data_IF_235532145715
#
_entry.id   IF_235532145715
#
_cell.length_a   1.000
_cell.length_b   1.000
_cell.length_c   1.000
_cell.angle_alpha   90.00
_cell.angle_beta   90.00
_cell.angle_gamma   90.00
#
_symmetry.space_group_name_H-M   'P 1'
#
loop_
_entity.id
_entity.type
_entity.pdbx_description
1 polymer ?
#
# COMPACT_ATOMS: atom_id res chain seq x y z
N UNK A 1 3.63 -17.60 23.07
CA UNK A 1 4.66 -17.45 21.77
C UNK A 1 3.90 -16.98 20.59
N UNK A 2 2.77 -17.90 20.19
CA UNK A 2 1.76 -17.30 19.23
C UNK A 2 1.07 -16.12 19.41
N UNK A 3 0.74 -15.69 20.31
CA UNK A 3 -0.07 -14.31 21.02
C UNK A 3 0.76 -13.41 20.94
N UNK A 4 2.16 -13.54 21.43
CA UNK A 4 2.98 -12.86 22.10
C UNK A 4 3.75 -11.86 20.53
N UNK A 5 4.23 -12.97 19.54
CA UNK A 5 4.43 -12.39 17.91
C UNK A 5 3.19 -11.61 17.50
N UNK A 6 1.79 -12.15 17.54
CA UNK A 6 1.10 -11.83 17.28
C UNK A 6 0.82 -10.21 17.41
N UNK A 7 1.16 -9.89 18.82
CA UNK A 7 0.84 -8.46 19.40
C UNK A 7 2.03 -7.93 19.29
N UNK A 8 3.07 -8.27 19.33
CA UNK A 8 4.74 -7.79 18.46
C UNK A 8 4.03 -7.01 16.98
N UNK A 9 3.90 -7.70 16.39
CA UNK A 9 3.61 -7.57 14.91
C UNK A 9 2.10 -6.43 14.51
N UNK A 10 1.53 -6.41 15.59
CA UNK A 10 -0.06 -5.27 15.62
C UNK A 10 0.82 -4.69 16.38
N UNK A 11 1.02 -4.17 17.08
CA UNK A 11 1.44 -3.09 18.06
C UNK A 11 2.64 -2.48 16.70
N UNK A 12 3.20 -2.75 16.27
CA UNK A 12 4.08 -2.35 14.92
C UNK A 12 3.61 -1.48 14.09
N UNK A 13 2.63 -2.18 13.20
CA UNK A 13 1.52 -1.97 12.61
C UNK A 13 0.98 -0.76 13.03
N UNK A 14 0.56 -1.08 14.43
CA UNK A 14 -0.17 0.66 14.96
C UNK A 14 0.63 1.74 14.77
N UNK A 15 2.06 1.52 14.64
CA UNK A 15 2.71 2.87 14.44
C UNK A 15 2.82 3.51 13.10
N UNK A 16 1.91 2.72 12.43
CA UNK A 16 2.03 3.57 11.48
C UNK A 16 0.63 3.74 10.60
N UNK A 17 -0.06 4.38 11.71
CA UNK A 17 -1.81 5.14 11.76
C UNK A 17 -1.61 6.63 11.87
N UNK A 18 -0.93 7.05 11.00
CA UNK A 18 -1.67 8.64 10.54
C UNK A 18 -2.37 7.80 9.58
N UNK A 19 -3.88 8.32 9.69
CA UNK A 19 -4.30 8.48 8.78
C UNK A 19 -3.93 8.88 7.79
N UNK A 20 -3.36 7.90 6.34
CA UNK A 20 -3.22 8.57 5.33
C UNK A 20 -4.20 8.79 5.29
N UNK A 21 -4.22 10.74 4.38
CA UNK A 21 -5.49 11.28 4.05
C UNK A 21 -5.46 10.68 2.31
N UNK A 22 -5.61 9.14 2.04
CA UNK A 22 -5.17 8.66 1.23
C UNK A 22 -6.39 7.57 1.33
N UNK A 23 -7.38 7.93 -0.29
CA UNK A 23 -8.25 6.52 -0.50
C UNK A 23 -7.27 5.24 -0.62
N UNK A 24 -8.34 3.97 -0.35
CA UNK A 24 -8.15 2.64 -0.93
C UNK A 24 -7.58 2.43 -2.21
N UNK A 25 -6.68 2.27 -2.84
CA UNK A 25 -6.65 2.24 -4.29
C UNK A 25 -7.34 0.88 -4.49
N UNK A 26 -7.85 1.11 -5.82
CA UNK A 26 -8.56 -0.16 -5.94
C UNK A 26 -8.42 -0.16 -7.68
N UNK A 27 -7.65 -0.72 -8.08
CA UNK A 27 -7.63 -0.92 -10.20
C UNK A 27 -8.79 -1.99 -10.31
N UNK A 28 -9.59 -1.22 -11.11
CA UNK A 28 -10.69 -1.32 -12.18
C UNK A 28 -10.31 -1.94 -13.58
N UNK A 29 -11.03 -3.42 -13.34
CA UNK A 29 -10.99 -4.38 -14.43
C UNK A 29 -12.46 -4.77 -15.29
N UNK A 30 -13.60 -4.18 -14.83
CA UNK A 30 -14.55 -4.22 -15.92
C UNK A 30 -15.35 -3.05 -15.81
N UNK A 31 -15.92 -3.20 -16.74
CA UNK A 31 -17.07 -1.48 -17.17
C UNK A 31 -17.97 -1.75 -16.07
N UNK A 32 -18.27 -2.33 -15.35
CA UNK A 32 -19.43 -2.47 -14.04
C UNK A 32 -18.36 -2.88 -12.80
N UNK A 33 -18.70 -2.19 -11.93
CA UNK A 33 -18.17 -2.67 -10.26
C UNK A 33 -19.00 -2.23 -9.24
N UNK A 34 -19.41 -3.31 -8.71
CA UNK A 34 -19.90 -2.82 -7.61
C UNK A 34 -19.22 -2.33 -6.29
N UNK A 35 -19.67 -0.81 -5.79
CA UNK A 35 -19.22 -0.56 -4.98
C UNK A 35 -20.07 -0.61 -3.52
N UNK A 36 -19.22 -1.07 -2.60
CA UNK A 36 -19.27 -1.99 -1.25
C UNK A 36 -18.82 -0.81 -0.15
N UNK A 37 -19.64 -0.78 0.72
CA UNK A 37 -19.32 0.17 1.59
C UNK A 37 -18.87 1.65 1.12
N UNK A 38 -20.07 2.49 0.84
CA UNK A 38 -19.56 3.35 0.08
C UNK A 38 -19.32 4.54 0.69
N UNK A 39 -19.48 4.65 1.77
CA UNK A 39 -18.99 5.30 2.89
C UNK A 39 -17.44 5.72 2.62
N UNK A 40 -17.11 4.39 2.61
CA UNK A 40 -15.70 4.02 3.02
C UNK A 40 -14.57 4.25 1.78
N UNK A 41 -13.83 5.29 1.74
CA UNK A 41 -12.89 6.19 1.15
C UNK A 41 -12.08 5.06 -0.09
N UNK A 42 -12.39 4.97 -0.98
CA UNK A 42 -11.45 4.21 -2.18
C UNK A 42 -11.95 5.33 -3.77
N UNK A 43 -10.31 4.69 -3.81
CA UNK A 43 -10.07 5.41 -5.15
C UNK A 43 -9.96 4.53 -6.68
N UNK A 44 -10.55 4.22 -7.41
CA UNK A 44 -10.82 3.57 -8.44
C UNK A 44 -9.93 4.28 -9.98
N UNK A 45 -9.31 3.29 -10.11
CA UNK A 45 -8.21 3.66 -11.09
C UNK A 45 -8.53 2.44 -12.18
N UNK A 46 -9.51 3.53 -13.06
CA UNK A 46 -9.65 3.35 -14.60
C UNK A 46 -8.96 3.35 -15.97
N UNK A 47 -8.93 2.64 -16.79
CA UNK A 47 -8.30 2.71 -18.20
C UNK A 47 -9.74 2.68 -18.93
N UNK A 48 -10.47 3.82 -19.47
CA UNK A 48 -11.55 3.05 -20.64
C UNK A 48 -11.12 2.56 -21.85
N UNK A 49 -11.65 1.63 -22.35
CA UNK A 49 -11.50 0.88 -23.28
C UNK A 49 -12.54 0.63 -24.62
N UNK A 50 -12.78 1.90 -24.99
CA UNK A 50 -14.25 1.72 -25.80
C UNK A 50 -15.55 1.66 -24.92
N UNK A 51 -15.62 1.83 -24.01
CA UNK A 51 -17.02 1.75 -23.24
C UNK A 51 -16.75 2.17 -21.67
N UNK A 52 -18.11 2.85 -21.81
CA UNK A 52 -18.05 3.91 -20.37
C UNK A 52 -17.65 2.45 -19.10
N UNK A 53 -17.19 3.42 -17.97
CA UNK A 53 -17.34 2.31 -16.76
C UNK A 53 -18.70 2.94 -16.06
N UNK A 54 -19.06 1.76 -15.39
CA UNK A 54 -20.41 2.20 -14.15
C UNK A 54 -20.02 1.45 -12.69
N UNK A 55 -20.19 2.49 -11.65
CA UNK A 55 -20.21 2.34 -10.14
C UNK A 55 -21.22 1.76 -9.68
N UNK A 56 -21.92 1.14 -9.10
CA UNK A 56 -23.07 0.64 -8.89
C UNK A 56 -23.12 0.44 -6.97
N UNK A 57 -24.00 1.55 -6.42
CA UNK A 57 -24.03 1.34 -5.24
C UNK A 57 -25.27 1.11 -5.16
N UNK A 58 -25.68 -0.07 -4.31
CA UNK A 58 -26.99 -0.36 -2.68
C UNK A 58 -27.33 -0.56 -1.63
N UNK A 59 -27.99 0.52 -1.40
CA UNK A 59 -28.50 0.76 -0.07
C UNK A 59 -29.67 0.94 0.47
N UNK A 60 -29.96 0.24 1.46
CA UNK A 60 -31.29 -0.37 2.23
C UNK A 60 -31.26 0.76 2.92
N UNK A 61 -30.05 1.48 3.60
CA UNK A 61 -30.03 3.17 4.61
C UNK A 61 -29.27 4.18 4.02
N UNK A 62 -29.99 5.29 4.70
CA UNK A 62 -29.38 6.36 4.65
C UNK A 62 -27.81 6.29 4.86
N UNK A 63 -26.97 6.75 3.83
CA UNK A 63 -25.60 6.92 3.73
C UNK A 63 -24.95 8.33 3.16
N UNK A 64 -23.58 8.51 3.54
CA UNK A 64 -23.02 9.93 2.79
C UNK A 64 -22.19 9.58 1.47
N UNK A 65 -22.83 10.07 0.74
CA UNK A 65 -22.33 9.86 -0.94
C UNK A 65 -21.17 11.09 -1.05
N UNK A 66 -20.23 11.04 -1.44
CA UNK A 66 -18.86 10.91 -1.83
C UNK A 66 -18.59 10.92 -3.49
N UNK A 67 -18.06 12.02 -4.04
CA UNK A 67 -17.74 11.54 -5.41
C UNK A 67 -16.73 12.60 -5.93
N UNK A 68 -15.57 11.92 -6.37
CA UNK A 68 -14.53 12.94 -7.00
C UNK A 68 -14.16 12.52 -8.16
N UNK A 69 -13.72 13.38 -8.91
CA UNK A 69 -12.93 12.70 -10.48
C UNK A 69 -11.75 13.46 -10.91
N UNK A 70 -10.90 12.51 -10.64
CA UNK A 70 -9.49 12.93 -11.10
C UNK A 70 -9.21 12.28 -12.10
N UNK A 71 -8.11 13.06 -13.11
CA UNK A 71 -7.39 12.89 -14.20
C UNK A 71 -5.64 12.68 -13.85
N UNK A 72 -5.45 11.54 -14.33
CA UNK A 72 -3.99 11.62 -13.67
C UNK A 72 -2.79 12.72 -14.45
N UNK A 73 -1.72 13.21 -14.13
CA UNK A 73 -1.34 13.66 -14.48
C UNK A 73 0.12 12.83 -15.39
N UNK A 74 -0.48 12.62 -16.43
CA UNK A 74 0.98 11.93 -17.19
C UNK A 74 1.73 12.46 -18.39
N UNK A 75 2.12 12.41 -19.16
CA UNK A 75 2.57 12.97 -19.98
C UNK A 75 1.99 13.12 -21.26
N UNK A 76 0.78 12.71 -20.99
CA UNK A 76 -0.38 13.34 -22.29
C UNK A 76 -1.41 13.57 -21.72
N UNK A 77 -2.04 13.96 -20.66
CA UNK A 77 -3.40 13.73 -19.71
C UNK A 77 -4.66 13.85 -20.98
N UNK A 78 -5.84 12.94 -20.66
CA UNK A 78 -7.11 13.55 -21.23
C UNK A 78 -8.18 14.11 -20.31
N UNK A 79 -7.96 15.26 -20.40
CA UNK A 79 -8.80 16.44 -19.27
C UNK A 79 -10.05 16.25 -20.28
N UNK A 80 -10.67 15.02 -20.41
CA UNK A 80 -12.29 15.00 -21.06
C UNK A 80 -13.26 13.73 -20.07
N UNK A 81 -13.13 13.46 -19.03
CA UNK A 81 -13.28 12.46 -18.87
C UNK A 81 -14.40 13.12 -17.52
N UNK A 82 -15.77 12.20 -17.84
CA UNK A 82 -17.03 13.15 -17.03
C UNK A 82 -17.34 11.83 -16.14
N UNK A 83 -17.88 12.02 -15.30
CA UNK A 83 -18.71 11.37 -13.92
C UNK A 83 -20.32 12.04 -14.21
N UNK A 84 -20.92 10.84 -14.27
CA UNK A 84 -21.99 11.80 -13.96
C UNK A 84 -22.98 10.07 -13.40
N UNK A 85 -23.71 10.72 -12.05
CA UNK A 85 -24.15 10.19 -10.42
C UNK A 85 -25.69 10.58 -10.85
N UNK A 86 -26.05 9.81 -11.05
CA UNK A 86 -27.76 8.73 -11.31
C UNK A 86 -28.36 8.59 -9.75
N UNK A 87 -29.74 8.57 -9.47
CA UNK A 87 -30.55 7.95 -8.61
C UNK A 87 -31.29 7.45 -9.49
N UNK A 88 -30.97 6.00 -9.53
CA UNK A 88 -32.08 4.86 -10.91
C UNK A 88 -31.72 5.53 -12.28
N UNK A 89 -32.90 6.37 -12.83
CA UNK A 89 -32.75 7.17 -13.98
C UNK A 89 -32.67 8.54 -14.12
N UNK A 90 -32.49 9.10 -12.64
CA UNK A 90 -32.77 10.51 -12.87
C UNK A 90 -30.74 10.98 -12.47
N UNK A 91 -31.01 11.80 -13.22
CA UNK A 91 -29.51 12.14 -13.01
C UNK A 91 -29.39 13.27 -11.84
N UNK A 92 -28.03 13.16 -10.91
CA UNK A 92 -28.09 13.91 -9.78
C UNK A 92 -26.88 14.75 -10.23
N UNK A 93 -26.15 14.72 -10.63
CA UNK A 93 -24.65 15.48 -11.14
C UNK A 93 -23.97 15.02 -11.74
N UNK A 94 -23.19 16.09 -12.06
CA UNK A 94 -21.91 15.64 -13.44
C UNK A 94 -20.73 16.54 -13.21
N UNK A 95 -19.97 15.35 -12.76
CA UNK A 95 -18.34 16.14 -12.87
C UNK A 95 -17.57 15.97 -13.77
N UNK A 96 -16.70 17.00 -14.10
CA UNK A 96 -15.70 17.04 -15.73
C UNK A 96 -16.39 17.32 -16.43
N UNK A 97 -15.40 16.27 -17.79
CA UNK A 97 -15.74 16.43 -19.03
C UNK A 97 -14.80 17.73 -19.61
N UNK A 98 -15.05 17.73 -21.15
CA UNK A 98 -14.30 18.30 -21.85
C UNK A 98 -14.61 20.26 -21.85
N UNK A 99 -15.48 20.58 -21.43
CA UNK A 99 -16.08 21.97 -21.06
C UNK A 99 -15.78 22.07 -19.65
N UNK A 100 -15.14 21.21 -19.01
CA UNK A 100 -14.85 21.38 -17.24
C UNK A 100 -13.37 22.52 -16.81
N UNK A 101 -13.67 23.13 -15.69
CA UNK A 101 -12.57 23.35 -14.90
C UNK A 101 -12.00 22.38 -14.53
N UNK A 102 -10.13 22.44 -14.97
CA UNK A 102 -9.39 21.39 -13.99
C UNK A 102 -8.40 22.02 -13.81
N UNK A 103 -8.28 22.06 -12.19
CA UNK A 103 -7.57 22.14 -11.65
C UNK A 103 -6.61 21.32 -10.93
N UNK A 104 -5.24 22.22 -10.88
CA UNK A 104 -4.14 21.18 -10.16
C UNK A 104 -4.33 20.63 -8.93
N UNK A 105 -3.81 19.08 -8.52
CA UNK A 105 -3.59 18.88 -6.88
C UNK A 105 -2.93 18.00 -6.74
N UNK A 106 -2.11 18.28 -6.05
CA UNK A 106 -0.73 17.12 -5.84
C UNK A 106 -0.93 16.58 -4.38
N UNK A 107 -1.48 14.90 -4.62
CA UNK A 107 -1.10 14.21 -3.42
C UNK A 107 0.28 14.00 -3.29
N UNK A 108 0.79 14.31 -1.79
CA UNK A 108 1.69 14.01 -1.07
C UNK A 108 2.42 13.06 -1.04
N UNK A 109 1.40 11.81 -0.48
CA UNK A 109 2.06 10.41 -0.35
C UNK A 109 2.60 9.64 -1.27
N UNK A 110 1.96 9.49 -2.74
CA UNK A 110 2.23 8.78 -3.75
C UNK A 110 3.37 9.84 -4.75
N UNK A 111 3.44 11.07 -3.79
CA UNK A 111 4.23 12.21 -4.99
C UNK A 111 3.55 12.26 -6.42
N UNK A 112 1.95 12.00 -6.04
CA UNK A 112 1.36 12.23 -7.90
C UNK A 112 0.32 13.76 -7.93
N UNK A 113 0.72 13.81 -8.94
CA UNK A 113 -0.14 15.22 -9.62
C UNK A 113 -1.37 14.77 -9.93
N UNK A 114 -2.48 15.37 -9.76
CA UNK A 114 -3.72 15.55 -10.92
C UNK A 114 -4.49 16.43 -11.48
N UNK A 115 -5.34 16.51 -12.77
CA UNK A 115 -5.88 17.05 -12.84
C UNK A 115 -7.52 16.70 -12.14
N UNK A 116 -7.70 17.89 -11.11
CA UNK A 116 -9.14 16.85 -10.59
C UNK A 116 -10.28 18.67 -11.32
N UNK A 117 -11.44 17.75 -11.73
CA UNK A 117 -12.94 18.45 -12.04
C UNK A 117 -13.99 18.88 -10.64
N UNK A 118 -13.40 18.66 -9.58
CA UNK A 118 -14.27 18.93 -8.65
C UNK A 118 -14.81 17.47 -7.96
N UNK A 119 -15.94 17.77 -6.74
CA UNK A 119 -16.69 16.89 -5.86
C UNK A 119 -17.84 17.08 -5.56
N UNK A 120 -18.48 15.97 -5.83
CA UNK A 120 -19.96 16.40 -5.09
C UNK A 120 -20.12 15.31 -3.68
N UNK A 121 -20.98 16.04 -2.64
CA UNK A 121 -21.32 15.46 -1.47
C UNK A 121 -23.03 15.11 -1.75
N UNK A 122 -23.36 14.33 -0.94
CA UNK A 122 -24.79 14.29 -0.37
C UNK A 122 -25.30 12.99 0.46
N UNK A 123 -26.41 13.74 0.84
CA UNK A 123 -26.36 12.99 2.33
C UNK A 123 -28.01 11.69 1.47
N UNK A 124 -27.24 10.48 0.70
CA UNK A 124 -28.05 10.28 0.05
C UNK A 124 -29.15 9.15 1.15
N UNK A 125 -30.43 9.19 0.42
CA UNK A 125 -31.73 8.28 0.53
C UNK A 125 -31.41 6.92 0.37
N UNK A 126 -31.84 6.11 1.10
CA UNK A 126 -32.12 4.11 0.10
C UNK A 126 -32.36 3.97 -0.74
N UNK A 127 -31.18 3.06 -1.80
CA UNK A 127 -32.17 3.25 -3.47
C UNK A 127 -30.46 2.87 -4.41
N UNK A 128 -30.82 2.73 -5.04
CA UNK A 128 -29.41 2.38 -6.06
C UNK A 128 -29.42 3.48 -6.72
N UNK A 129 -27.49 3.81 -6.82
CA UNK A 129 -27.10 4.84 -7.56
C UNK A 129 -26.03 4.39 -8.16
N UNK A 130 -25.70 4.98 -9.41
CA UNK A 130 -24.83 4.60 -10.35
C UNK A 130 -23.79 6.07 -10.62
N UNK A 131 -22.81 5.75 -10.96
CA UNK A 131 -21.59 6.92 -11.19
C UNK A 131 -21.01 6.35 -12.49
N UNK A 132 -21.56 6.79 -13.62
CA UNK A 132 -20.80 6.46 -14.97
C UNK A 132 -19.69 7.52 -15.45
N UNK A 133 -18.98 6.56 -16.07
CA UNK A 133 -17.14 7.27 -15.93
C UNK A 133 -17.42 7.51 -17.30
N UNK A 134 -17.25 8.36 -18.61
CA UNK A 134 -17.37 8.24 -19.64
C UNK A 134 -15.93 9.27 -20.31
N UNK A 135 -15.40 9.29 -21.38
CA UNK A 135 -14.54 10.19 -22.12
C UNK A 135 -15.46 10.17 -23.71
N UNK A 136 -15.40 11.12 -24.49
CA UNK A 136 -15.78 10.98 -26.16
C UNK A 136 -15.52 9.94 -26.88
N UNK A 137 -14.17 9.29 -26.75
CA UNK A 137 -13.89 7.92 -26.95
C UNK A 137 -14.12 6.98 -26.29
N UNK A 138 -14.06 7.37 -25.03
CA UNK A 138 -13.90 6.11 -24.43
C UNK A 138 -12.33 5.68 -24.18
N UNK A 139 -11.29 6.19 -24.27
CA UNK A 139 -10.06 5.80 -23.93
C UNK A 139 -9.20 6.69 -22.99
N UNK A 140 -9.91 7.03 -22.40
CA UNK A 140 -9.14 7.99 -20.94
C UNK A 140 -8.98 7.67 -19.63
N UNK A 141 -7.75 7.55 -19.33
CA UNK A 141 -7.38 7.14 -17.96
C UNK A 141 -7.98 8.12 -16.73
N UNK A 142 -8.49 7.46 -15.70
CA UNK A 142 -9.53 8.54 -14.59
C UNK A 142 -8.69 7.33 -12.80
N UNK A 143 -9.42 8.48 -12.30
CA UNK A 143 -9.28 8.39 -10.54
C UNK A 143 -10.24 8.77 -10.33
N UNK A 144 -11.33 7.66 -9.60
CA UNK A 144 -12.68 7.83 -9.22
C UNK A 144 -12.72 7.45 -7.94
N UNK A 145 -12.39 9.22 -6.83
CA UNK A 145 -13.11 8.48 -5.42
C UNK A 145 -14.53 8.50 -5.04
N UNK A 146 -14.73 7.36 -4.27
CA UNK A 146 -15.85 7.60 -3.70
C UNK A 146 -15.90 7.11 -1.90
N UNK A 147 -16.67 7.86 -1.48
CA UNK A 147 -16.52 7.83 -0.03
C UNK A 147 -15.16 8.52 1.18
N UNK A 148 -15.60 9.00 2.02
CA UNK A 148 -14.87 9.82 2.55
C UNK A 148 -14.40 9.15 3.71
N UNK A 149 -14.91 8.58 4.68
CA UNK A 149 -14.53 7.78 6.01
C UNK A 149 -13.21 7.31 5.58
N UNK A 150 -12.48 7.24 6.38
CA UNK A 150 -10.87 6.65 6.08
C UNK A 150 -11.01 5.61 7.09
N UNK A 151 -10.13 4.11 6.37
CA UNK A 151 -10.61 2.95 6.69
C UNK A 151 -9.13 1.80 6.15
N UNK A 152 -8.13 1.51 7.42
CA UNK A 152 -7.54 0.94 6.58
C UNK A 152 -7.12 -0.29 7.39
N UNK A 153 -7.49 -1.15 7.21
CA UNK A 153 -7.06 -2.36 7.85
C UNK A 153 -5.46 -3.23 7.12
N UNK A 154 -5.44 -4.36 8.17
CA UNK A 154 -4.12 -4.73 7.61
C UNK A 154 -3.89 -5.37 6.21
N UNK A 155 -4.99 -5.90 5.58
CA UNK A 155 -5.33 -6.49 4.43
C UNK A 155 -5.32 -5.35 3.28
N UNK A 156 -6.12 -4.29 3.66
CA UNK A 156 -5.83 -3.06 2.76
C UNK A 156 -4.41 -2.16 2.47
N UNK A 157 -4.01 -1.96 3.30
CA UNK A 157 -2.63 -1.88 3.59
C UNK A 157 -1.24 -2.84 2.86
N UNK A 158 -1.75 -4.46 2.85
CA UNK A 158 -0.79 -4.76 1.92
C UNK A 158 -1.52 -5.05 0.29
N UNK A 159 -2.20 -4.78 0.32
CA UNK A 159 -3.35 -4.77 -0.73
C UNK A 159 -2.86 -3.46 -1.97
N UNK A 160 -2.76 -2.32 -1.15
CA UNK A 160 -2.02 -0.81 -1.97
C UNK A 160 -0.87 -0.85 -1.86
N UNK A 161 0.13 -1.81 -1.44
CA UNK A 161 1.78 -2.16 -1.46
C UNK A 161 2.09 -2.77 -2.90
N UNK A 162 0.47 -3.64 -2.98
CA UNK A 162 0.57 -4.43 -4.47
C UNK A 162 0.35 -3.94 -5.41
N UNK A 163 -0.51 -2.43 -5.13
CA UNK A 163 -1.43 -2.24 -6.86
C UNK A 163 -1.04 -0.62 -7.11
N UNK A 164 -0.34 -0.22 -6.00
CA UNK A 164 0.76 1.03 -6.51
C UNK A 164 1.55 0.94 -7.38
N UNK A 165 2.27 0.34 -7.05
CA UNK A 165 3.08 0.23 -8.35
C UNK A 165 2.66 0.05 -10.07
N UNK A 166 1.80 -0.87 -9.89
CA UNK A 166 0.80 -0.49 -11.40
C UNK A 166 0.41 0.72 -11.52
N UNK A 167 -0.63 1.22 -10.19
CA UNK A 167 -0.71 2.42 -10.21
C UNK A 167 0.65 3.39 -11.24
N UNK A 168 1.39 3.14 -10.65
CA UNK A 168 2.76 4.65 -11.17
C UNK A 168 2.67 4.23 -12.56
N UNK A 169 3.15 3.16 -12.95
CA UNK A 169 3.52 2.71 -13.87
C UNK A 169 2.66 2.72 -15.31
N UNK A 170 1.19 2.42 -14.74
CA UNK A 170 -0.03 2.77 -15.88
C UNK A 170 -0.89 3.95 -15.77
N UNK A 171 -0.79 4.50 -14.69
CA UNK A 171 -1.54 5.67 -14.56
C UNK A 171 -0.53 6.62 -14.83
N UNK A 172 0.42 6.87 -14.48
CA UNK A 172 1.69 8.51 -14.23
C UNK A 172 2.81 8.19 -15.01
N UNK A 173 2.90 7.12 -15.58
CA UNK A 173 4.09 6.87 -16.59
C UNK A 173 5.58 6.36 -15.33
N UNK A 174 5.54 7.28 -14.29
CA UNK A 174 6.74 6.89 -13.82
C UNK A 174 6.96 5.93 -13.22
N UNK A 175 8.64 5.47 -12.98
CA UNK A 175 8.73 4.06 -12.37
C UNK A 175 8.30 3.74 -10.88
N UNK A 176 7.95 2.25 -11.23
CA UNK A 176 7.60 1.56 -9.67
C UNK A 176 8.37 1.69 -8.95
N UNK A 177 10.10 2.31 -8.71
CA UNK A 177 11.10 2.01 -8.21
C UNK A 177 11.16 3.55 -7.79
N UNK A 178 10.54 4.50 -7.98
CA UNK A 178 10.40 5.81 -7.45
C UNK A 178 9.75 5.84 -6.55
N UNK A 179 8.75 4.99 -6.15
CA UNK A 179 7.87 4.69 -4.78
C UNK A 179 8.74 4.39 -3.75
N UNK A 180 9.86 3.85 -3.75
CA UNK A 180 10.83 3.96 -2.69
C UNK A 180 11.13 5.82 -2.08
N UNK A 181 11.19 6.77 -2.49
CA UNK A 181 11.31 7.54 -2.77
C UNK A 181 10.25 8.72 -1.96
N UNK A 182 9.01 8.08 -2.45
CA UNK A 182 7.77 8.64 -1.52
C UNK A 182 7.07 8.95 -0.20
N UNK A 183 6.54 9.21 0.22
CA UNK A 183 5.99 9.33 1.90
C UNK A 183 5.89 8.17 1.84
N UNK A 184 5.23 7.78 1.32
CA UNK A 184 4.23 6.23 1.84
C UNK A 184 5.59 5.37 1.68
N UNK A 185 6.67 4.95 0.13
CA UNK A 185 7.06 4.16 0.44
C UNK A 185 8.42 4.24 1.52
N UNK A 186 8.66 5.46 1.82
CA UNK A 186 9.45 5.18 2.92
C UNK A 186 8.87 4.82 4.27
N UNK A 187 7.44 5.46 4.44
CA UNK A 187 6.86 4.86 6.22
C UNK A 187 6.59 3.70 5.81
N UNK A 188 6.48 3.07 4.33
CA UNK A 188 5.91 1.44 4.94
C UNK A 188 7.61 0.54 5.11
N UNK A 189 8.48 1.43 4.35
CA UNK A 189 9.90 0.68 4.06
C UNK A 189 10.39 0.64 6.46
N UNK A 190 10.31 2.17 7.01
CA UNK A 190 10.41 2.35 8.09
C UNK A 190 9.80 1.14 8.83
N UNK A 191 8.65 1.47 9.09
CA UNK A 191 7.78 -0.43 9.50
C UNK A 191 8.47 -1.49 9.42
N UNK A 192 8.11 -1.88 8.12
CA UNK A 192 8.81 -3.26 7.73
C UNK A 192 10.23 -3.32 8.31
N UNK A 193 11.09 -2.00 8.20
CA UNK A 193 12.24 -2.70 8.69
C UNK A 193 12.29 -2.79 10.27
N UNK A 194 11.60 -1.56 10.78
CA UNK A 194 11.43 -2.00 12.27
C UNK A 194 11.16 -2.93 12.70
N UNK A 195 10.38 -3.74 12.22
CA UNK A 195 9.58 -5.01 12.32
C UNK A 195 10.92 -6.18 12.32
N UNK A 196 11.93 -6.16 11.08
CA UNK A 196 12.91 -6.77 11.11
C UNK A 196 14.05 -7.09 11.79
N UNK A 197 14.23 -5.30 12.21
CA UNK A 197 14.86 -5.22 13.51
C UNK A 197 14.49 -5.87 15.07
N UNK A 198 12.93 -5.33 15.46
CA UNK A 198 12.80 -6.21 16.46
C UNK A 198 12.23 -7.94 16.66
N UNK A 199 12.65 -8.17 15.64
CA UNK A 199 12.38 -9.75 15.33
C UNK A 199 13.64 -10.08 15.11
N UNK A 200 14.98 -9.53 14.94
CA UNK A 200 16.21 -9.89 14.83
C UNK A 200 16.88 -10.13 16.56
N UNK A 201 16.17 -8.56 17.06
CA UNK A 201 16.31 -8.43 18.43
C UNK A 201 15.80 -9.82 19.75
N UNK A 202 14.53 -9.86 19.15
CA UNK A 202 14.05 -11.11 19.77
C UNK A 202 14.66 -12.47 19.55
N UNK A 203 14.79 -12.67 18.78
CA UNK A 203 15.42 -13.98 18.12
C UNK A 203 16.83 -13.95 18.94
N UNK A 204 17.54 -13.22 19.47
CA UNK A 204 19.14 -12.88 19.41
C UNK A 204 19.41 -13.47 20.82
N UNK A 205 18.20 -12.14 21.99
CA UNK A 205 18.13 -11.87 23.66
C UNK A 205 17.17 -13.22 23.85
N UNK A 206 16.40 -13.38 23.21
CA UNK A 206 15.49 -14.71 24.16
C UNK A 206 15.24 -15.83 23.39
N UNK A 207 15.08 -16.13 22.15
CA UNK A 207 14.84 -17.33 21.37
C UNK A 207 16.10 -18.20 20.84
N UNK A 208 17.02 -17.44 20.99
CA UNK A 208 18.48 -18.11 19.84
C UNK A 208 18.75 -19.60 21.83
N UNK A 209 18.87 -19.29 22.71
CA UNK A 209 19.00 -19.90 23.97
C UNK A 209 18.09 -21.24 23.73
N UNK A 210 17.10 -21.07 24.13
CA UNK A 210 16.12 -22.20 23.59
C UNK A 210 16.09 -23.13 22.70
N UNK A 211 16.14 -22.60 21.82
CA UNK A 211 16.37 -23.18 20.36
C UNK A 211 17.46 -23.87 20.38
N UNK A 212 18.90 -22.76 20.47
CA UNK A 212 20.16 -23.75 20.65
C UNK A 212 19.82 -25.36 21.80
N UNK A 213 19.31 -25.26 22.89
CA UNK A 213 19.38 -26.09 23.77
C UNK A 213 17.97 -27.56 23.11
N UNK A 214 16.98 -27.43 22.46
CA UNK A 214 16.18 -27.90 21.60
C UNK A 214 16.93 -28.20 20.58
N UNK A 215 17.83 -27.67 20.16
CA UNK A 215 18.09 -28.92 18.27
C UNK A 215 19.39 -29.72 18.84
N UNK A 216 19.64 -29.15 20.29
CA UNK A 216 21.36 -30.16 20.87
C UNK A 216 22.41 -29.35 20.05
N UNK A 217 22.44 -28.83 19.40
CA UNK A 217 23.74 -27.98 18.98
C UNK A 217 23.30 -26.49 18.40
N UNK A 218 24.64 -25.72 17.88
CA UNK A 218 24.53 -24.23 17.31
C UNK A 218 24.24 -24.76 15.81
N UNK A 219 22.79 -24.30 15.62
CA UNK A 219 22.75 -24.30 13.67
C UNK A 219 24.24 -23.64 12.89
N UNK A 220 24.19 -24.29 11.67
CA UNK A 220 25.27 -23.85 10.88
C UNK A 220 25.17 -22.33 10.50
N UNK A 221 26.12 -21.57 10.88
CA UNK A 221 26.10 -20.01 11.12
C UNK A 221 26.41 -19.84 9.15
N UNK A 222 25.42 -18.82 8.80
CA UNK A 222 25.39 -18.63 6.71
C UNK A 222 26.26 -16.92 7.77
N UNK A 223 27.50 -17.36 6.36
CA UNK A 223 28.41 -16.31 6.02
C UNK A 223 28.00 -15.07 6.22
N UNK A 224 28.97 -13.54 6.83
CA UNK A 224 28.26 -12.36 6.62
C UNK A 224 28.07 -11.80 5.80
N UNK A 225 29.19 -12.21 4.64
CA UNK A 225 28.28 -11.62 3.04
C UNK A 225 27.86 -12.05 2.37
N UNK A 226 27.50 -13.58 3.27
CA UNK A 226 26.14 -13.94 2.26
C UNK A 226 24.99 -13.49 2.73
N UNK A 227 24.66 -13.34 3.58
CA UNK A 227 23.33 -12.32 4.42
C UNK A 227 23.38 -10.84 3.57
N UNK A 228 24.31 -10.16 3.69
CA UNK A 228 24.61 -8.54 3.06
C UNK A 228 23.70 -8.96 1.64
N UNK A 229 24.49 -9.72 0.88
CA UNK A 229 24.12 -10.17 -0.50
C UNK A 229 22.91 -10.47 -0.73
N UNK A 230 22.31 -11.60 0.04
CA UNK A 230 21.10 -12.11 -0.14
C UNK A 230 19.84 -10.79 0.56
N UNK A 231 20.33 -10.26 1.58
CA UNK A 231 19.80 -8.61 1.89
C UNK A 231 19.41 -8.00 0.51
N UNK A 232 20.60 -8.02 0.08
CA UNK A 232 20.60 -6.73 -1.43
C UNK A 232 19.85 -7.35 -2.38
N UNK A 233 19.66 -8.59 -2.59
CA UNK A 233 19.31 -9.35 -3.92
C UNK A 233 17.33 -9.17 -3.64
N UNK A 234 17.27 -9.45 -2.00
CA UNK A 234 15.71 -9.77 -1.59
C UNK A 234 15.21 -8.14 -2.10
N UNK A 235 15.53 -7.25 -1.43
CA UNK A 235 15.54 -5.98 -1.27
C UNK A 235 15.10 -5.27 -2.98
N UNK A 236 16.27 -5.39 -3.84
CA UNK A 236 16.23 -5.54 -5.40
C UNK A 236 15.03 -6.13 -6.01
N UNK A 237 14.73 -7.55 -6.03
CA UNK A 237 13.45 -8.08 -6.28
C UNK A 237 12.27 -7.64 -6.06
N UNK A 238 12.34 -7.25 -4.72
CA UNK A 238 10.97 -7.13 -4.14
C UNK A 238 10.51 -5.32 -4.59
N UNK A 239 11.50 -4.16 -4.67
CA UNK A 239 11.23 -3.13 -5.47
C UNK A 239 11.31 -2.95 -6.26
N UNK A 240 11.43 -4.00 -7.86
CA UNK A 240 11.65 -3.67 -8.92
C UNK A 240 10.61 -4.67 -9.76
N UNK A 241 10.03 -5.63 -9.00
CA UNK A 241 8.69 -6.79 -9.32
C UNK A 241 8.11 -6.57 -8.30
N UNK A 242 7.19 -7.29 -7.23
CA UNK A 242 6.50 -8.13 -6.37
C UNK A 242 6.21 -7.09 -5.50
N UNK A 243 7.28 -5.40 -5.18
CA UNK A 243 6.89 -4.91 -3.61
C UNK A 243 6.34 -5.88 -2.58
N UNK A 244 6.58 -7.07 -2.70
CA UNK A 244 6.50 -7.96 -1.68
C UNK A 244 6.47 -7.87 0.30
N UNK A 245 5.71 -7.25 0.57
CA UNK A 245 6.03 -6.92 2.24
C UNK A 245 7.16 -8.11 2.95
N UNK A 246 6.62 -9.45 2.51
CA UNK A 246 7.33 -10.39 3.24
C UNK A 246 8.86 -10.43 2.42
N UNK A 247 9.29 -10.00 0.96
CA UNK A 247 10.15 -10.27 0.42
C UNK A 247 11.19 -8.79 1.19
N UNK A 248 11.02 -7.54 1.36
CA UNK A 248 10.88 -6.88 2.44
C UNK A 248 11.65 -6.95 3.75
N UNK A 249 10.88 -7.49 4.62
CA UNK A 249 11.01 -7.86 5.77
C UNK A 249 11.96 -9.27 5.69
N UNK A 250 12.31 -9.92 4.96
CA UNK A 250 13.35 -11.11 4.82
C UNK A 250 15.04 -10.62 4.70
N UNK A 251 14.81 -9.43 3.25
CA UNK A 251 15.50 -8.87 3.22
C UNK A 251 16.29 -7.88 4.35
N UNK A 252 15.31 -7.05 5.56
CA UNK A 252 15.49 -6.58 6.33
C UNK A 252 16.08 -7.43 7.68
N UNK A 253 15.59 -8.52 8.22
CA UNK A 253 15.88 -9.22 8.91
C UNK A 253 17.62 -9.89 8.64
N UNK A 254 17.59 -10.34 7.64
CA UNK A 254 18.93 -10.65 7.03
C UNK A 254 20.03 -9.48 7.31
N UNK A 255 19.87 -8.45 7.00
CA UNK A 255 20.58 -7.21 7.04
C UNK A 255 20.87 -6.79 8.68
N UNK A 256 19.60 -6.84 9.37
CA UNK A 256 19.92 -6.54 10.72
C UNK A 256 20.95 -7.99 11.28
N UNK A 257 20.31 -9.42 11.36
CA UNK A 257 21.09 -10.14 11.78
C UNK A 257 22.90 -10.13 11.35
N UNK A 258 22.94 -9.61 10.13
CA UNK A 258 24.72 -9.71 9.73
C UNK A 258 25.21 -8.39 10.43
N UNK A 259 24.44 -6.97 10.68
CA UNK A 259 24.91 -6.42 11.75
C UNK A 259 25.41 -5.99 12.91
N UNK A 260 24.46 -6.88 13.73
CA UNK A 260 24.10 -7.05 15.05
C UNK A 260 24.69 -8.27 15.19
N UNK A 261 25.36 -8.89 13.96
CA UNK A 261 26.38 -10.07 14.71
C UNK A 261 27.87 -9.41 14.86
N UNK A 262 27.87 -7.95 14.87
CA UNK A 262 29.26 -7.45 15.88
C UNK A 262 29.20 -7.30 17.20
N UNK A 263 28.00 -7.05 17.57
CA UNK A 263 27.14 -7.22 19.15
C UNK A 263 27.40 -8.70 19.96
N UNK A 264 28.18 -9.68 19.37
CA UNK A 264 27.95 -10.80 19.66
C UNK A 264 29.24 -10.97 21.53
N UNK A 265 28.60 -10.93 22.07
CA UNK A 265 29.23 -11.13 23.84
C UNK A 265 30.65 -11.75 23.54
N UNK A 266 31.74 -11.11 23.70
CA UNK A 266 33.06 -11.75 24.26
C UNK A 266 32.92 -12.96 24.45
N UNK A 267 33.24 -14.07 24.35
CA UNK A 267 33.36 -15.14 24.51
C UNK A 267 34.73 -15.05 26.16
N UNK A 268 33.96 -15.53 26.99
CA UNK A 268 35.51 -15.12 27.88
C UNK A 268 36.50 -16.23 27.52
N UNK A 269 37.40 -16.55 27.49
CA UNK A 269 38.20 -17.43 27.23
C UNK A 269 38.81 -17.31 28.42
N UNK A 270 37.96 -17.76 29.48
CA UNK A 270 38.76 -18.49 31.01
C UNK A 270 39.36 -19.21 30.53
N UNK A 271 40.42 -19.31 30.25
CA UNK A 271 42.16 -20.54 29.61
C UNK A 271 41.78 -21.12 31.56
N UNK A 272 40.97 -22.28 31.79
CA UNK A 272 41.09 -23.46 32.70
C UNK A 272 42.02 -24.17 32.57
N UNK A 273 43.82 -23.63 32.16
CA UNK A 273 44.37 -24.59 32.59
C UNK A 273 44.99 -24.43 33.83
N UNK A 274 44.99 -25.89 34.76
CA UNK A 274 45.16 -26.26 35.85
C UNK A 274 46.21 -27.27 35.51
N UNK A 275 47.58 -26.75 35.49
CA UNK A 275 48.49 -27.55 35.28
C UNK A 275 48.80 -28.14 36.39
N UNK A 276 48.74 -29.54 36.27
CA UNK A 276 48.94 -30.42 37.86
C UNK A 276 50.36 -30.79 37.20
N UNK A 277 51.27 -30.57 37.75
CA UNK A 277 52.60 -31.23 38.17
C UNK A 277 53.66 -30.56 39.14
#
# INVERSE_FOLDING_TARGET
>A
MKVFASLLFAGLMLLSAAPALAHQPVVVASDTTEVVDPEISKAYYGVLSGAAHTYLIRSDIEFDLYVGILVPDSESPKRDVKAEIFRGDELVETLGGVDAEWVTFYEPFGQNTYWDAGEYRLRAAPGVYSIRISSPDNTSKYSLAIGEIEFFDLEDRANALAVLPGIQEEFFGSSAVELVGTRYGMMNLVVIYGAALLAALLYRLILRRPLVRLIGGTPRRIGKRFRVAAAVALFAVAITTTWSPMLLFASGLLLFEALLNRFGVAESHRSGGATLR
#
